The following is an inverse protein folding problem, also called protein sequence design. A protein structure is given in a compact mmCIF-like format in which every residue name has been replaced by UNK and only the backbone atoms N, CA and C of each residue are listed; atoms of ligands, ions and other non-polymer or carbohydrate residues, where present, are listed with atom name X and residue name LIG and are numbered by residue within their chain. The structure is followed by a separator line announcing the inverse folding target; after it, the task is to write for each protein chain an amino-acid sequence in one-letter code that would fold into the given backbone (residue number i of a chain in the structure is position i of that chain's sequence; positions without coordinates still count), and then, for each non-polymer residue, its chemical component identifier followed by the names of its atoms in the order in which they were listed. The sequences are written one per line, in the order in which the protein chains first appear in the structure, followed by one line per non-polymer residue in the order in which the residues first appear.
data_IF_694605868495
#
_entry.id   IF_694605868495
#
_cell.length_a   1.000
_cell.length_b   1.000
_cell.length_c   1.000
_cell.angle_alpha   90.00
_cell.angle_beta   90.00
_cell.angle_gamma   90.00
#
_symmetry.space_group_name_H-M   'P 1'
#
loop_
_entity.id
_entity.type
_entity.pdbx_description
1 polymer ?
#
# COMPACT_ATOMS: atom_id res chain seq x y z
N UNK A 1 -5.80 18.52 -12.47
CA UNK A 1 -5.97 16.95 -11.42
C UNK A 1 -7.03 17.22 -11.08
N UNK A 2 -8.18 18.14 -10.58
CA UNK A 2 -9.85 18.27 -10.19
C UNK A 2 -10.25 17.69 -11.44
N UNK A 3 -10.21 18.69 -11.93
CA UNK A 3 -11.15 18.78 -13.18
C UNK A 3 -11.20 17.80 -14.28
N UNK A 4 -10.19 17.01 -14.42
CA UNK A 4 -9.79 15.51 -15.05
C UNK A 4 -10.40 14.71 -14.57
N UNK A 5 -10.32 14.36 -13.42
CA UNK A 5 -11.14 13.32 -12.73
C UNK A 5 -12.46 13.43 -12.54
N UNK A 6 -13.16 14.51 -13.04
CA UNK A 6 -14.78 14.86 -12.85
C UNK A 6 -14.74 15.02 -10.92
N UNK A 7 -13.77 14.89 -10.10
CA UNK A 7 -13.62 14.92 -9.13
C UNK A 7 -13.63 16.61 -8.28
N UNK A 8 -14.68 16.87 -7.16
CA UNK A 8 -14.42 18.37 -6.46
C UNK A 8 -12.75 18.09 -6.14
N UNK A 9 -12.01 19.46 -6.13
CA UNK A 9 -11.00 19.86 -5.04
C UNK A 9 -11.10 19.62 -3.79
N UNK A 10 -12.05 19.54 -3.61
CA UNK A 10 -12.40 19.02 -1.70
C UNK A 10 -12.01 17.29 -1.92
N UNK A 11 -12.66 16.65 -2.69
CA UNK A 11 -12.38 15.11 -2.81
C UNK A 11 -11.11 15.24 -2.86
N UNK A 12 -10.30 15.83 -4.17
CA UNK A 12 -8.98 15.56 -4.43
C UNK A 12 -8.24 15.51 -2.86
N UNK A 13 -8.78 16.74 -1.82
CA UNK A 13 -7.60 17.16 -1.22
C UNK A 13 -8.05 16.14 0.15
N UNK A 14 -9.35 15.25 0.33
CA UNK A 14 -9.43 14.14 1.19
C UNK A 14 -9.04 13.24 0.66
N UNK A 15 -9.11 12.50 -0.24
CA UNK A 15 -7.70 11.63 -0.60
C UNK A 15 -6.56 11.69 -0.33
N UNK A 16 -5.46 13.14 -0.65
CA UNK A 16 -4.66 13.76 -0.73
C UNK A 16 -4.11 13.50 1.15
N UNK A 17 -5.17 13.68 1.75
CA UNK A 17 -5.19 13.83 2.76
C UNK A 17 -5.32 12.05 4.30
N UNK A 18 -5.43 11.06 2.84
CA UNK A 18 -6.12 9.74 3.42
C UNK A 18 -7.02 10.02 4.43
N UNK A 19 -7.94 11.22 4.54
CA UNK A 19 -9.45 10.87 4.89
C UNK A 19 -10.69 9.84 4.10
N UNK A 20 -9.94 9.82 3.22
CA UNK A 20 -11.30 8.98 2.61
C UNK A 20 -10.75 7.52 2.85
N UNK A 21 -11.27 6.58 3.91
CA UNK A 21 -11.18 5.47 4.27
C UNK A 21 -11.69 4.04 3.25
N UNK A 22 -12.05 4.17 2.53
CA UNK A 22 -12.32 3.52 1.44
C UNK A 22 -13.46 4.69 0.07
N UNK A 23 -12.21 5.12 -0.11
CA UNK A 23 -12.58 5.70 -2.02
C UNK A 23 -13.55 4.34 -3.22
N UNK A 24 -14.49 5.38 -3.69
CA UNK A 24 -14.96 3.82 -4.62
C UNK A 24 -14.21 3.70 -5.83
N UNK A 25 -14.25 2.49 -6.43
CA UNK A 25 -12.97 1.99 -7.24
C UNK A 25 -13.04 2.68 -8.41
N UNK A 26 -14.07 3.44 -9.11
CA UNK A 26 -14.16 4.26 -9.99
C UNK A 26 -13.61 5.54 -9.44
N UNK A 27 -13.56 6.24 -8.98
CA UNK A 27 -12.66 7.39 -7.70
C UNK A 27 -11.07 6.90 -8.11
N UNK A 28 -10.59 5.49 -8.04
CA UNK A 28 -9.66 5.68 -8.02
C UNK A 28 -8.85 5.06 -9.82
N UNK A 29 -10.03 4.49 -10.34
CA UNK A 29 -9.66 4.24 -11.58
C UNK A 29 -9.56 5.71 -12.73
N UNK A 30 -10.48 6.68 -11.98
CA UNK A 30 -10.30 8.33 -12.36
C UNK A 30 -8.94 8.80 -12.12
N UNK A 31 -8.47 8.45 -10.63
CA UNK A 31 -6.83 9.69 -10.64
C UNK A 31 -6.04 8.68 -11.23
N UNK A 32 -5.78 7.07 -11.47
CA UNK A 32 -4.89 6.92 -12.10
C UNK A 32 -4.98 6.71 -13.84
N UNK A 33 -6.21 7.55 -14.40
CA UNK A 33 -6.17 8.03 -15.93
C UNK A 33 -5.56 9.20 -15.87
N UNK A 34 -6.00 9.99 -14.71
CA UNK A 34 -5.26 11.72 -14.51
C UNK A 34 -3.42 11.87 -14.70
N UNK A 35 -3.21 10.60 -14.34
CA UNK A 35 -2.07 10.38 -13.39
C UNK A 35 -1.29 9.70 -14.62
N UNK A 36 -1.67 9.45 -15.56
CA UNK A 36 -1.47 8.49 -17.16
C UNK A 36 -0.53 7.16 -16.40
N UNK A 37 -0.88 6.34 -15.39
CA UNK A 37 -0.67 5.24 -14.47
C UNK A 37 -1.62 4.27 -14.85
N UNK A 38 -1.60 3.08 -15.55
CA UNK A 38 -1.95 1.73 -15.39
C UNK A 38 -2.49 1.27 -14.09
N UNK A 39 -3.53 0.81 -13.81
CA UNK A 39 -3.85 0.23 -12.28
C UNK A 39 -2.73 -0.34 -12.20
N UNK A 40 -2.29 -1.30 -13.24
CA UNK A 40 -1.26 -2.55 -12.69
C UNK A 40 -0.06 -1.49 -12.06
N UNK A 41 0.97 -0.79 -12.84
CA UNK A 41 1.50 0.16 -12.29
C UNK A 41 1.23 0.60 -10.80
N UNK A 42 0.03 1.18 -10.79
CA UNK A 42 -0.29 1.58 -9.28
C UNK A 42 0.21 0.26 -8.47
N UNK A 43 -0.74 -0.42 -8.55
CA UNK A 43 -0.88 -1.70 -8.07
C UNK A 43 0.98 -1.85 -7.36
N UNK A 44 1.63 -2.27 -8.54
CA UNK A 44 2.67 -2.53 -8.35
C UNK A 44 3.57 -1.42 -7.32
N UNK A 45 3.43 -0.14 -7.41
CA UNK A 45 3.95 0.74 -6.67
C UNK A 45 3.61 0.87 -5.39
N UNK A 46 2.16 0.24 -5.12
CA UNK A 46 1.72 0.37 -3.60
C UNK A 46 2.38 -1.01 -2.98
N UNK A 47 2.66 -1.80 -3.39
CA UNK A 47 3.55 -3.27 -3.15
C UNK A 47 4.91 -2.65 -2.93
N UNK A 48 5.51 -1.81 -3.89
CA UNK A 48 6.46 -1.54 -3.22
C UNK A 48 7.06 -0.97 -2.07
N UNK A 49 6.20 -0.17 -1.71
CA UNK A 49 5.97 0.81 -0.48
C UNK A 49 5.31 0.03 0.61
N UNK A 50 6.13 -1.30 0.94
CA UNK A 50 6.21 -2.11 2.09
C UNK A 50 6.95 -0.85 2.95
N UNK A 51 6.26 -0.67 4.28
CA UNK A 51 7.03 0.37 5.09
C UNK A 51 8.32 -0.73 5.71
N UNK A 52 9.31 0.11 5.78
CA UNK A 52 9.96 -0.99 6.81
C UNK A 52 9.55 -1.48 7.39
N UNK A 53 9.48 -2.93 7.27
CA UNK A 53 8.52 -4.32 8.20
C UNK A 53 10.53 -3.89 8.75
N UNK A 54 10.83 -3.79 9.75
CA UNK A 54 11.61 -3.42 10.83
C UNK A 54 11.74 -4.83 10.38
N UNK A 55 12.81 -5.17 10.71
CA UNK A 55 13.81 -6.59 10.61
C UNK A 55 14.14 -7.33 11.65
N UNK A 56 12.17 -7.90 12.31
CA UNK A 56 12.43 -8.56 13.64
C UNK A 56 12.38 -9.90 12.75
N UNK A 57 13.58 -10.14 12.75
CA UNK A 57 14.03 -11.87 12.26
C UNK A 57 13.10 -12.55 13.54
N UNK A 58 12.19 -13.61 13.25
CA UNK A 58 12.00 -14.77 14.57
C UNK A 58 13.64 -14.91 14.51
N UNK A 59 14.13 -14.52 15.92
CA UNK A 59 14.88 -15.50 16.56
C UNK A 59 14.82 -16.74 16.33
N UNK A 60 15.50 -17.70 15.90
CA UNK A 60 15.12 -19.13 15.22
C UNK A 60 15.51 -19.40 16.67
N UNK A 61 14.61 -20.06 17.32
CA UNK A 61 14.50 -21.30 18.50
C UNK A 61 15.35 -21.98 17.73
N UNK A 62 16.17 -22.99 18.08
CA UNK A 62 16.79 -23.77 17.83
C UNK A 62 16.58 -24.50 19.17
N UNK A 63 15.43 -25.58 19.02
CA UNK A 63 15.21 -26.68 20.04
C UNK A 63 15.90 -28.01 19.36
N UNK A 64 16.71 -28.93 20.16
CA UNK A 64 17.44 -29.99 19.86
C UNK A 64 18.78 -30.27 19.63
N UNK A 65 19.78 -30.07 20.64
CA UNK A 65 21.12 -30.47 20.76
C UNK A 65 21.20 -31.03 22.65
N UNK A 66 20.71 -32.27 23.34
CA UNK A 66 21.32 -32.68 23.78
C UNK A 66 20.52 -34.02 24.55
N UNK A 67 19.96 -35.10 24.05
CA UNK A 67 19.75 -36.32 24.06
C UNK A 67 20.88 -36.49 23.28
N UNK A 68 21.63 -37.37 24.51
CA UNK A 68 23.20 -38.25 24.61
C UNK A 68 24.31 -37.97 25.43
N UNK A 69 24.27 -37.56 26.48
CA UNK A 69 25.25 -38.11 26.91
C UNK A 69 25.19 -38.06 28.63
N UNK A 70 24.83 -39.50 28.91
CA UNK A 70 24.81 -40.20 30.35
C UNK A 70 24.37 -39.63 31.95
#
# INVERSE_FOLDING_TARGET
MALAARLSPETVRKIESGRVATPAFSTVAAVATVVELSLDDLWELMQSREPERDQHAPAQATPQAALEAS
#
